data_IF_569981293971
#
_entry.id   IF_569981293971
#
_cell.length_a   1.000
_cell.length_b   1.000
_cell.length_c   1.000
_cell.angle_alpha   90.00
_cell.angle_beta   90.00
_cell.angle_gamma   90.00
#
_symmetry.space_group_name_H-M   'P 1'
#
loop_
_entity.id
_entity.type
_entity.pdbx_description
1 polymer ?
#
# COMPACT_ATOMS: atom_id res chain seq x y z
N UNK A 1 -74.57 14.09 -19.56
CA UNK A 1 -73.31 13.49 -20.46
C UNK A 1 -71.91 12.96 -19.26
N UNK A 2 -71.52 11.85 -18.76
CA UNK A 2 -69.97 10.96 -18.98
C UNK A 2 -68.96 12.43 -18.74
N UNK A 3 -68.14 11.87 -17.23
CA UNK A 3 -67.60 10.16 -17.20
C UNK A 3 -66.67 10.58 -15.37
N UNK A 4 -67.35 9.97 -14.52
CA UNK A 4 -66.62 9.75 -13.28
C UNK A 4 -65.66 9.29 -13.37
N UNK A 5 -63.92 9.16 -12.45
CA UNK A 5 -62.83 8.32 -12.55
C UNK A 5 -62.44 8.22 -11.25
N UNK A 6 -62.88 6.57 -10.56
CA UNK A 6 -62.66 6.46 -9.60
C UNK A 6 -61.30 5.60 -9.72
N UNK A 7 -60.67 5.76 -7.90
CA UNK A 7 -59.73 5.43 -7.21
C UNK A 7 -59.64 3.53 -7.59
N UNK A 8 -58.76 2.65 -7.62
CA UNK A 8 -58.29 1.44 -7.32
C UNK A 8 -56.65 1.31 -7.65
N UNK A 9 -56.04 0.70 -6.14
CA UNK A 9 -55.57 0.11 -5.36
C UNK A 9 -55.20 -1.17 -5.98
N UNK A 10 -53.76 -1.31 -5.55
CA UNK A 10 -52.54 -1.81 -5.62
C UNK A 10 -53.03 -4.06 -5.91
N UNK A 11 -52.46 -4.56 -6.25
CA UNK A 11 -52.64 -6.03 -6.18
C UNK A 11 -51.18 -6.16 -6.02
N UNK A 12 -51.07 -6.73 -4.72
CA UNK A 12 -49.71 -7.72 -3.96
C UNK A 12 -50.04 -8.88 -4.92
N UNK A 13 -48.90 -9.38 -5.53
CA UNK A 13 -48.18 -10.37 -6.06
C UNK A 13 -47.64 -11.72 -5.37
N UNK A 14 -47.82 -12.89 -4.80
CA UNK A 14 -47.02 -13.60 -4.06
C UNK A 14 -46.43 -14.88 -4.78
N UNK A 15 -45.36 -14.77 -4.46
CA UNK A 15 -44.11 -15.47 -5.49
C UNK A 15 -44.81 -16.82 -5.89
N UNK A 16 -44.76 -17.30 -7.25
CA UNK A 16 -44.72 -18.75 -7.38
C UNK A 16 -43.18 -19.56 -7.84
N UNK A 17 -43.72 -21.04 -7.31
CA UNK A 17 -42.34 -21.83 -6.85
C UNK A 17 -41.63 -22.19 -8.12
N UNK A 18 -41.04 -22.11 -7.82
CA UNK A 18 -39.75 -22.98 -9.51
C UNK A 18 -39.93 -24.00 -9.95
N UNK A 19 -40.23 -24.18 -11.45
CA UNK A 19 -40.16 -25.38 -11.96
C UNK A 19 -38.78 -26.18 -11.71
N UNK A 20 -39.14 -27.77 -11.79
CA UNK A 20 -37.75 -27.98 -11.28
C UNK A 20 -37.33 -28.82 -13.07
N UNK A 21 -35.99 -28.09 -12.88
CA UNK A 21 -34.93 -29.16 -13.68
C UNK A 21 -34.57 -30.19 -14.01
N UNK A 22 -35.27 -31.26 -15.17
CA UNK A 22 -35.00 -32.54 -14.78
C UNK A 22 -33.27 -32.52 -14.84
N UNK A 23 -32.72 -33.34 -13.91
CA UNK A 23 -31.37 -34.18 -13.88
C UNK A 23 -31.35 -34.83 -15.25
N UNK A 24 -30.57 -34.70 -16.13
CA UNK A 24 -30.12 -35.62 -17.43
C UNK A 24 -28.90 -36.29 -16.76
N UNK A 25 -29.15 -37.48 -16.73
CA UNK A 25 -27.61 -38.33 -16.53
C UNK A 25 -27.49 -39.15 -17.58
N UNK A 26 -26.11 -38.80 -17.94
CA UNK A 26 -25.37 -38.94 -18.81
C UNK A 26 -24.31 -39.66 -18.73
N UNK A 27 -23.53 -41.04 -19.22
CA UNK A 27 -23.08 -42.00 -18.80
C UNK A 27 -21.23 -41.82 -18.78
N UNK A 28 -20.59 -42.39 -17.74
CA UNK A 28 -18.97 -42.27 -17.78
C UNK A 28 -18.53 -43.12 -19.23
N UNK A 29 -18.50 -42.88 -20.16
CA UNK A 29 -17.53 -43.63 -21.04
C UNK A 29 -16.35 -42.72 -21.23
N UNK A 30 -14.84 -43.38 -21.39
CA UNK A 30 -13.46 -43.29 -21.27
C UNK A 30 -13.31 -42.28 -22.56
N UNK A 31 -12.94 -40.88 -22.71
CA UNK A 31 -11.83 -40.53 -23.81
C UNK A 31 -10.80 -39.65 -23.27
N UNK A 32 -9.46 -40.18 -23.52
CA UNK A 32 -8.13 -39.55 -23.41
C UNK A 32 -7.92 -38.20 -24.27
N UNK A 33 -7.71 -37.03 -23.90
CA UNK A 33 -6.86 -36.64 -24.85
C UNK A 33 -5.59 -35.93 -24.05
N UNK A 34 -4.11 -35.54 -23.96
CA UNK A 34 -2.91 -34.91 -24.12
C UNK A 34 -3.63 -33.35 -24.03
N UNK A 35 -3.17 -32.80 -23.04
CA UNK A 35 -3.42 -31.53 -22.68
C UNK A 35 -2.06 -30.68 -23.07
N UNK A 36 -1.45 -30.59 -23.66
CA UNK A 36 -0.14 -29.57 -24.57
C UNK A 36 -0.31 -28.27 -24.04
N UNK A 37 -0.02 -27.65 -22.42
CA UNK A 37 -0.32 -26.94 -22.00
C UNK A 37 1.47 -26.17 -22.02
N UNK A 38 2.31 -26.01 -22.68
CA UNK A 38 3.40 -25.69 -22.76
C UNK A 38 4.06 -24.18 -22.26
N UNK A 39 4.30 -23.81 -20.78
CA UNK A 39 4.67 -23.06 -19.98
C UNK A 39 6.32 -22.70 -21.00
N UNK A 40 5.76 -21.57 -21.57
CA UNK A 40 7.41 -21.13 -22.31
C UNK A 40 8.22 -20.90 -20.99
N UNK A 41 8.51 -21.25 -20.76
CA UNK A 41 10.61 -21.33 -19.68
C UNK A 41 11.55 -20.40 -20.43
N UNK A 42 11.32 -19.10 -20.75
CA UNK A 42 12.60 -18.60 -21.13
C UNK A 42 13.88 -18.30 -20.44
N UNK A 43 14.71 -19.26 -20.05
CA UNK A 43 15.81 -18.91 -19.15
C UNK A 43 17.19 -18.78 -20.08
N UNK A 44 17.33 -16.97 -19.74
CA UNK A 44 18.58 -16.33 -20.45
C UNK A 44 19.58 -16.66 -19.59
N UNK A 45 20.76 -17.55 -19.98
CA UNK A 45 22.05 -17.47 -19.18
C UNK A 45 22.99 -16.72 -20.50
N UNK A 46 23.58 -15.77 -20.41
CA UNK A 46 24.59 -15.21 -21.29
C UNK A 46 25.80 -15.96 -20.41
N UNK A 47 26.98 -16.23 -21.32
CA UNK A 47 27.94 -16.65 -21.50
C UNK A 47 29.01 -16.77 -22.78
N UNK A 48 29.35 -15.74 -23.04
CA UNK A 48 30.27 -16.13 -24.41
C UNK A 48 31.57 -17.52 -24.10
N UNK A 49 31.44 -18.04 -25.53
CA UNK A 49 32.69 -18.71 -25.80
C UNK A 49 32.89 -18.69 -27.46
N UNK A 50 34.19 -18.30 -27.34
CA UNK A 50 35.18 -17.98 -28.40
C UNK A 50 35.62 -19.71 -28.44
N UNK A 51 35.85 -20.27 -29.82
CA UNK A 51 36.22 -21.78 -30.05
C UNK A 51 37.55 -22.15 -29.92
N UNK A 52 37.45 -23.30 -29.74
CA UNK A 52 38.71 -24.51 -30.10
C UNK A 52 38.19 -25.72 -29.92
N UNK A 53 38.47 -26.41 -30.92
CA UNK A 53 38.31 -28.02 -30.71
C UNK A 53 39.22 -28.75 -29.64
N UNK A 54 38.96 -29.63 -28.98
CA UNK A 54 39.50 -30.76 -28.90
C UNK A 54 38.92 -32.07 -28.10
N UNK A 55 39.19 -33.32 -28.37
CA UNK A 55 38.70 -34.31 -27.61
C UNK A 55 38.27 -35.05 -26.75
N UNK A 56 37.25 -36.00 -27.36
CA UNK A 56 35.64 -36.64 -26.36
C UNK A 56 36.65 -37.00 -24.84
N UNK A 57 35.91 -36.26 -24.33
CA UNK A 57 36.20 -36.85 -22.88
C UNK A 57 35.04 -37.21 -21.90
N UNK A 58 34.28 -38.61 -21.56
CA UNK A 58 33.52 -38.78 -21.32
C UNK A 58 32.77 -38.41 -20.04
N UNK A 59 31.60 -37.43 -19.79
CA UNK A 59 31.01 -36.32 -18.66
C UNK A 59 30.95 -37.50 -17.67
N UNK A 60 31.88 -37.70 -16.50
CA UNK A 60 31.36 -37.70 -15.63
C UNK A 60 29.85 -37.20 -14.69
N UNK A 61 29.08 -38.00 -15.16
CA UNK A 61 27.58 -37.28 -14.28
C UNK A 61 27.71 -36.74 -13.05
N UNK A 62 28.01 -35.72 -12.64
CA UNK A 62 27.67 -34.81 -11.78
C UNK A 62 26.20 -34.62 -11.09
N UNK A 63 26.18 -35.12 -10.16
CA UNK A 63 24.69 -35.23 -9.23
C UNK A 63 23.92 -34.39 -9.18
N UNK A 64 23.04 -34.28 -9.76
CA UNK A 64 21.86 -33.31 -10.08
C UNK A 64 21.63 -32.49 -8.75
N UNK A 65 21.89 -31.32 -8.50
CA UNK A 65 21.56 -30.23 -7.34
C UNK A 65 20.13 -30.64 -7.12
N UNK A 66 19.74 -31.56 -5.85
CA UNK A 66 18.07 -31.32 -5.39
C UNK A 66 18.18 -30.09 -5.59
N UNK A 67 16.84 -29.54 -6.34
CA UNK A 67 16.38 -28.60 -5.63
C UNK A 67 15.51 -28.56 -4.84
N UNK A 68 15.93 -27.34 -3.98
CA UNK A 68 15.62 -26.98 -2.47
C UNK A 68 13.87 -26.85 -2.89
N UNK A 69 12.78 -27.63 -2.19
CA UNK A 69 11.70 -27.26 -2.39
C UNK A 69 11.37 -25.69 -1.59
N UNK A 70 11.12 -25.05 -2.63
CA UNK A 70 10.78 -23.04 -2.48
C UNK A 70 9.61 -23.22 -1.33
N UNK A 71 9.41 -22.93 -0.26
CA UNK A 71 7.96 -22.76 0.66
C UNK A 71 7.98 -21.44 0.76
N UNK A 72 6.90 -20.86 0.10
CA UNK A 72 5.98 -19.45 0.62
C UNK A 72 6.36 -18.87 2.34
N UNK A 73 6.87 -17.95 2.87
CA UNK A 73 6.71 -17.42 3.66
C UNK A 73 5.54 -17.71 4.36
N UNK A 74 6.18 -18.06 5.83
CA UNK A 74 5.05 -18.99 6.82
C UNK A 74 3.74 -18.09 7.09
N UNK A 75 3.49 -18.24 8.63
CA UNK A 75 1.99 -17.47 9.24
C UNK A 75 2.73 -16.59 9.70
N UNK A 76 4.01 -16.86 10.70
CA UNK A 76 4.27 -15.45 11.19
C UNK A 76 4.35 -14.17 10.49
N UNK A 77 5.40 -14.47 8.91
CA UNK A 77 5.51 -13.37 8.04
C UNK A 77 4.03 -12.92 7.30
N UNK A 78 3.09 -13.52 7.28
CA UNK A 78 1.85 -12.77 6.81
C UNK A 78 0.87 -12.19 7.52
N UNK A 79 1.07 -12.26 8.81
CA UNK A 79 0.44 -12.09 9.77
C UNK A 79 1.37 -11.00 10.96
N UNK A 80 0.58 -9.54 11.10
CA UNK A 80 1.30 -8.50 12.34
C UNK A 80 1.18 -9.51 13.46
N UNK A 81 3.43 -9.66 13.56
CA UNK A 81 3.52 -10.10 15.01
C UNK A 81 3.03 -9.15 16.27
N UNK A 82 1.88 -9.58 16.80
CA UNK A 82 1.45 -8.78 17.65
C UNK A 82 2.27 -9.14 19.21
N UNK A 83 3.12 -8.20 19.63
CA UNK A 83 4.26 -8.23 20.69
C UNK A 83 3.22 -8.64 21.92
N UNK A 84 3.42 -9.79 22.44
CA UNK A 84 2.58 -10.07 23.37
C UNK A 84 2.86 -9.44 25.09
N UNK A 85 4.24 -8.54 24.80
CA UNK A 85 5.09 -7.63 25.92
C UNK A 85 5.89 -6.72 26.30
N UNK A 86 4.68 -5.73 25.89
CA UNK A 86 5.10 -4.48 25.88
C UNK A 86 5.46 -3.25 27.08
N UNK A 87 7.17 -3.30 26.80
CA UNK A 87 7.72 -2.68 27.89
C UNK A 87 6.99 -0.83 28.03
N UNK A 88 6.73 -0.69 28.96
CA UNK A 88 6.11 0.92 29.00
C UNK A 88 7.04 1.33 30.13
N UNK A 89 6.96 2.54 29.63
CA UNK A 89 8.16 3.85 30.56
C UNK A 89 7.53 3.58 31.55
N UNK A 90 8.10 4.79 32.93
CA UNK A 90 7.19 5.22 33.90
C UNK A 90 5.96 5.75 33.85
N UNK A 91 5.43 7.06 33.06
CA UNK A 91 4.73 7.53 32.69
C UNK A 91 4.35 7.44 31.42
N UNK A 92 3.37 6.34 30.56
CA UNK A 92 3.52 6.30 29.44
C UNK A 92 2.09 7.19 28.65
N UNK A 93 2.58 7.89 27.44
CA UNK A 93 1.79 8.95 26.74
C UNK A 93 1.23 8.29 25.61
N UNK A 94 0.73 8.15 24.73
CA UNK A 94 0.46 7.56 23.18
C UNK A 94 -0.89 8.29 22.72
N UNK A 95 -0.52 8.61 21.55
CA UNK A 95 -1.56 9.28 20.65
C UNK A 95 -1.90 8.32 19.10
N UNK A 96 -2.89 8.54 18.60
CA UNK A 96 -3.82 7.95 17.18
C UNK A 96 -3.65 8.85 16.72
N UNK A 97 -2.73 9.25 15.29
CA UNK A 97 -2.75 9.99 14.50
C UNK A 97 -3.44 9.87 13.35
N UNK A 98 -4.93 10.04 12.83
CA UNK A 98 -5.36 9.86 11.37
C UNK A 98 -4.37 10.98 10.61
N UNK A 99 -3.95 10.84 9.11
CA UNK A 99 -3.14 11.35 8.29
C UNK A 99 -4.04 11.35 7.13
N UNK A 100 -4.55 12.75 6.98
CA UNK A 100 -5.75 13.13 5.91
C UNK A 100 -4.89 13.82 4.78
N UNK A 101 -5.70 14.18 3.94
CA UNK A 101 -5.34 15.00 2.93
C UNK A 101 -5.55 14.64 1.54
N UNK A 102 -5.22 15.15 0.74
CA UNK A 102 -5.16 15.13 -1.01
C UNK A 102 -3.91 13.92 -1.64
N UNK A 103 -4.62 13.04 -2.35
CA UNK A 103 -3.30 12.37 -3.12
C UNK A 103 -2.09 13.50 -3.37
N UNK A 104 -0.79 13.12 -3.15
CA UNK A 104 0.28 13.39 -3.58
C UNK A 104 0.24 14.95 -2.56
N UNK A 105 -0.28 14.94 -1.54
CA UNK A 105 -0.08 16.21 -0.38
C UNK A 105 1.50 15.78 0.29
N UNK A 106 2.22 14.67 0.21
CA UNK A 106 3.19 14.51 0.90
C UNK A 106 3.02 14.01 2.15
N UNK A 107 1.83 13.07 2.49
CA UNK A 107 1.64 12.47 3.32
C UNK A 107 2.47 11.48 4.05
N UNK A 108 3.07 10.83 2.99
CA UNK A 108 3.89 9.60 3.89
C UNK A 108 5.65 9.96 3.59
N UNK A 109 5.29 10.99 2.83
CA UNK A 109 7.26 11.71 2.81
C UNK A 109 7.35 12.19 4.27
N UNK A 110 6.22 12.70 4.41
CA UNK A 110 6.36 13.35 6.07
C UNK A 110 5.90 12.49 7.14
N UNK A 111 5.46 11.69 7.43
CA UNK A 111 5.41 10.52 8.21
C UNK A 111 6.72 9.77 8.26
N UNK A 112 7.42 9.30 6.89
CA UNK A 112 8.43 8.96 6.76
C UNK A 112 9.51 9.86 7.58
N UNK A 113 9.39 11.01 7.02
CA UNK A 113 10.22 11.83 7.71
C UNK A 113 10.33 11.76 9.38
N UNK A 114 9.36 11.89 9.73
CA UNK A 114 9.11 11.99 11.25
C UNK A 114 9.59 10.69 12.20
N UNK A 115 9.53 9.71 11.38
CA UNK A 115 10.21 8.23 12.14
C UNK A 115 11.10 7.85 11.92
N UNK A 116 11.86 8.85 11.01
CA UNK A 116 13.38 9.04 11.11
C UNK A 116 13.82 7.53 9.81
N UNK A 117 12.69 6.84 9.06
CA UNK A 117 12.93 5.54 8.17
C UNK A 117 12.01 5.67 7.42
N UNK A 118 12.44 5.33 5.81
CA UNK A 118 11.50 4.69 4.95
C UNK A 118 10.66 3.58 5.11
N UNK A 119 9.63 4.05 6.01
CA UNK A 119 8.54 2.48 6.27
C UNK A 119 7.52 2.41 5.47
N UNK A 120 7.31 3.71 4.12
CA UNK A 120 6.32 3.57 2.90
C UNK A 120 6.37 4.18 2.39
N UNK A 121 6.12 3.35 0.56
CA UNK A 121 5.33 4.13 -0.56
C UNK A 121 4.20 3.50 0.08
N UNK A 122 3.17 4.00 -0.13
CA UNK A 122 2.05 4.01 0.40
C UNK A 122 0.93 3.56 -0.68
N UNK A 123 0.85 1.99 -1.62
CA UNK A 123 -0.23 2.13 -2.50
C UNK A 123 -1.68 1.96 -1.83
N UNK A 124 -3.02 2.28 -2.45
CA UNK A 124 -3.88 2.21 -2.13
C UNK A 124 -4.56 0.39 -2.63
N UNK A 125 -4.56 0.17 -1.41
CA UNK A 125 -5.05 -1.08 -1.60
C UNK A 125 -6.02 -1.24 0.24
N UNK A 126 -7.17 -1.30 -0.13
CA UNK A 126 -8.00 -1.70 0.88
C UNK A 126 -7.67 -3.20 1.47
N UNK A 127 -7.91 -3.65 3.11
CA UNK A 127 -8.82 -3.94 3.57
C UNK A 127 -8.46 -4.44 5.02
N UNK A 128 -9.25 -4.40 6.34
CA UNK A 128 -9.29 -4.61 6.98
C UNK A 128 -8.93 -3.79 8.54
N UNK A 129 -8.97 -4.05 9.88
CA UNK A 129 -9.81 -3.08 11.02
C UNK A 129 -8.16 -2.96 11.38
N UNK A 130 -7.12 -3.73 11.51
CA UNK A 130 -5.55 -3.70 11.65
C UNK A 130 -4.69 -3.06 11.40
N UNK A 131 -4.99 -3.33 9.80
CA UNK A 131 -4.09 -2.94 8.53
C UNK A 131 -3.95 -1.60 8.40
N UNK A 132 -4.76 -0.41 9.73
CA UNK A 132 -4.84 0.49 9.46
C UNK A 132 -3.56 1.33 9.42
N UNK A 133 -2.78 0.93 10.46
CA UNK A 133 -1.57 1.61 11.20
C UNK A 133 -0.40 1.58 9.84
N UNK A 134 -0.03 3.09 9.19
CA UNK A 134 0.77 3.19 8.58
C UNK A 134 2.24 3.35 9.56
N UNK A 135 2.36 3.54 10.52
CA UNK A 135 4.13 4.10 11.24
C UNK A 135 3.54 4.32 12.95
N UNK A 136 4.71 3.64 13.76
CA UNK A 136 4.93 4.08 14.76
C UNK A 136 5.82 4.94 15.26
N UNK A 137 5.46 5.93 15.85
CA UNK A 137 7.08 6.76 16.83
C UNK A 137 7.06 7.04 17.72
N UNK A 138 8.08 6.85 18.67
CA UNK A 138 8.51 6.31 19.87
C UNK A 138 9.03 6.91 20.24
N UNK A 139 9.29 8.09 20.88
CA UNK A 139 10.89 8.71 21.83
C UNK A 139 10.25 9.26 22.95
N UNK A 140 11.38 8.51 23.98
CA UNK A 140 11.45 9.11 25.27
C UNK A 140 9.52 7.93 26.13
N UNK A 141 9.05 8.67 26.49
CA UNK A 141 7.80 8.44 26.63
C UNK A 141 6.26 8.66 26.22
N UNK A 142 6.52 9.18 24.85
CA UNK A 142 5.91 9.17 23.91
C UNK A 142 5.41 8.06 22.51
N UNK A 143 4.42 7.76 22.70
CA UNK A 143 4.23 7.12 21.57
C UNK A 143 2.87 7.61 20.55
N UNK A 144 3.30 7.90 19.28
CA UNK A 144 2.65 8.10 17.79
C UNK A 144 1.92 7.11 17.30
N UNK A 145 1.04 6.13 17.15
CA UNK A 145 0.59 5.72 16.31
C UNK A 145 -0.36 6.37 15.36
N UNK A 146 0.25 6.43 13.51
CA UNK A 146 0.24 7.39 12.86
C UNK A 146 -1.07 6.08 11.54
N UNK A 147 -2.12 6.22 11.33
CA UNK A 147 -3.35 5.59 10.94
C UNK A 147 -3.44 6.13 9.34
N UNK A 148 -3.42 5.06 8.84
CA UNK A 148 -3.68 4.98 6.96
C UNK A 148 -4.90 5.93 6.98
N UNK A 149 -5.12 7.05 6.06
CA UNK A 149 -6.18 7.23 5.56
C UNK A 149 -6.13 7.11 3.87
N UNK A 150 -6.23 6.47 2.79
CA UNK A 150 -6.48 6.71 1.67
C UNK A 150 -6.21 7.89 1.23
N UNK A 151 -5.49 8.89 0.22
CA UNK A 151 -5.34 9.96 -0.47
C UNK A 151 -6.88 10.82 -0.88
N UNK A 152 -7.40 11.45 -0.94
CA UNK A 152 -8.72 12.08 -1.41
C UNK A 152 -8.47 12.30 -2.91
N UNK A 153 -8.96 11.50 -3.79
CA UNK A 153 -9.06 12.19 -5.30
C UNK A 153 -10.83 11.98 -5.75
N UNK A 154 -10.77 14.09 -6.06
CA UNK A 154 -12.22 13.90 -6.60
C UNK A 154 -12.49 13.27 -7.90
N UNK A 155 -13.75 12.18 -7.86
CA UNK A 155 -13.70 12.03 -9.31
C UNK A 155 -14.07 12.71 -10.04
N UNK A 156 -13.28 12.79 -10.99
CA UNK A 156 -13.73 13.28 -12.44
C UNK A 156 -14.15 12.56 -13.74
N UNK A 157 -14.93 11.58 -13.05
CA UNK A 157 -16.15 11.45 -14.25
C UNK A 157 -17.12 10.00 -13.54
N UNK A 158 -18.19 10.29 -14.06
CA UNK A 158 -19.39 9.76 -13.75
C UNK A 158 -19.50 8.37 -13.59
N UNK A 159 -20.30 8.25 -11.90
CA UNK A 159 -20.84 6.56 -12.25
C UNK A 159 -20.23 5.52 -11.66
N UNK A 160 -19.69 4.65 -10.70
CA UNK A 160 -19.77 3.04 -10.81
C UNK A 160 -18.19 3.40 -10.58
N UNK A 161 -17.46 3.91 -9.59
CA UNK A 161 -16.22 3.14 -8.95
C UNK A 161 -16.27 3.43 -7.52
N UNK A 162 -17.28 2.27 -7.07
CA UNK A 162 -17.46 1.96 -5.40
C UNK A 162 -17.89 3.14 -4.49
N UNK A 163 -19.16 3.76 -4.03
CA UNK A 163 -19.55 3.70 -2.94
C UNK A 163 -19.27 2.74 -1.68
N UNK A 164 -18.81 2.11 -1.76
CA UNK A 164 -17.85 1.21 -0.72
C UNK A 164 -16.32 1.72 -0.68
N UNK A 165 -16.03 2.19 -1.63
CA UNK A 165 -14.03 2.35 -1.26
C UNK A 165 -13.96 4.23 -0.48
N UNK A 166 -15.34 5.11 -1.37
CA UNK A 166 -14.98 6.17 -0.50
C UNK A 166 -15.76 6.43 1.16
N UNK A 167 -16.88 5.59 1.19
CA UNK A 167 -16.90 5.27 2.94
C UNK A 167 -16.14 4.52 3.95
N UNK A 168 -15.28 3.41 3.10
CA UNK A 168 -14.20 2.61 4.17
C UNK A 168 -13.16 3.60 4.40
N UNK A 169 -13.02 4.67 3.12
CA UNK A 169 -11.40 5.26 3.46
C UNK A 169 -12.04 6.71 4.72
N UNK A 170 -11.99 6.57 5.57
CA UNK A 170 -12.38 7.20 6.65
C UNK A 170 -12.45 6.71 8.14
N UNK A 171 -12.47 5.43 7.95
CA UNK A 171 -13.01 4.29 9.06
C UNK A 171 -11.32 4.57 10.57
N UNK A 172 -10.43 5.14 10.09
CA UNK A 172 -9.16 5.69 10.39
C UNK A 172 -9.68 7.02 11.53
N UNK A 173 -10.47 7.60 11.31
CA UNK A 173 -11.07 8.56 12.02
C UNK A 173 -11.53 8.42 13.31
N UNK A 174 -12.43 7.21 13.43
CA UNK A 174 -13.04 6.72 14.19
C UNK A 174 -12.32 6.71 15.63
N UNK A 175 -11.35 5.42 15.34
CA UNK A 175 -10.43 5.46 16.21
C UNK A 175 -9.12 6.23 16.87
N UNK A 176 -9.10 7.81 15.78
CA UNK A 176 -8.23 8.67 16.07
C UNK A 176 -8.60 9.82 17.42
N UNK A 177 -7.22 10.24 17.78
CA UNK A 177 -7.52 11.27 19.20
C UNK A 177 -7.44 12.21 18.50
N UNK A 178 -6.51 12.49 17.18
CA UNK A 178 -6.28 13.21 16.86
C UNK A 178 -5.73 13.32 15.27
N UNK A 179 -6.57 14.57 14.27
CA UNK A 179 -6.08 14.57 12.87
C UNK A 179 -5.25 15.30 12.43
N UNK A 180 -3.77 14.53 11.74
CA UNK A 180 -3.05 15.37 10.89
C UNK A 180 -3.24 16.21 9.41
N UNK A 181 -3.73 17.10 9.32
CA UNK A 181 -4.52 17.39 7.59
C UNK A 181 -2.95 17.89 7.10
N UNK A 182 -2.65 16.97 5.86
CA UNK A 182 -1.26 17.66 5.11
C UNK A 182 -1.95 17.79 4.02
N UNK A 183 -1.66 19.48 3.57
CA UNK A 183 -2.17 20.21 2.63
C UNK A 183 -0.72 20.32 1.92
N UNK A 184 -0.94 20.56 0.27
CA UNK A 184 0.24 20.79 -0.65
C UNK A 184 0.59 22.52 -0.86
N UNK A 185 1.26 23.20 0.01
CA UNK A 185 0.77 24.53 -0.03
C UNK A 185 0.88 24.86 -1.50
N UNK A 186 1.99 24.55 -2.23
CA UNK A 186 1.43 25.00 -3.29
C UNK A 186 0.65 24.72 -4.47
N UNK A 187 0.36 23.90 -4.36
CA UNK A 187 -0.79 23.09 -5.03
C UNK A 187 -2.20 23.75 -4.45
N UNK A 188 -2.35 24.38 -2.93
CA UNK A 188 -2.99 24.77 -2.42
C UNK A 188 -3.69 25.99 -3.42
N UNK A 189 -2.97 26.71 -3.76
CA UNK A 189 -3.23 28.14 -4.29
C UNK A 189 -4.00 28.35 -5.71
N UNK A 190 -3.64 26.38 -6.52
CA UNK A 190 -4.18 26.61 -7.49
C UNK A 190 -5.77 26.35 -7.38
N UNK A 191 -6.40 27.15 -8.28
CA UNK A 191 -8.34 26.95 -8.22
C UNK A 191 -8.69 25.48 -8.23
N UNK A 192 -8.23 24.30 -8.90
CA UNK A 192 -8.33 23.24 -8.83
C UNK A 192 -8.26 22.48 -7.49
N UNK A 193 -7.32 23.05 -6.71
CA UNK A 193 -7.02 21.90 -4.97
C UNK A 193 -8.79 22.56 -4.40
N UNK A 194 -9.71 23.69 -4.81
CA UNK A 194 -10.51 24.04 -4.21
C UNK A 194 -11.39 22.91 -3.74
N UNK A 195 -11.72 21.83 -4.79
CA UNK A 195 -12.65 21.03 -5.10
C UNK A 195 -12.27 19.91 -4.00
N UNK A 196 -10.78 19.25 -4.04
CA UNK A 196 -10.66 18.47 -3.24
C UNK A 196 -10.42 19.33 -1.63
N UNK A 197 -10.31 20.56 -1.23
CA UNK A 197 -10.47 20.76 0.04
C UNK A 197 -12.15 20.90 0.91
N UNK A 198 -12.69 21.44 -0.46
CA UNK A 198 -14.24 20.94 -0.05
C UNK A 198 -15.00 19.45 0.52
N UNK A 199 -14.37 18.85 -0.32
CA UNK A 199 -14.92 17.27 -0.55
C UNK A 199 -14.28 16.48 0.96
N UNK A 200 -13.20 17.11 1.19
CA UNK A 200 -12.50 17.17 2.57
C UNK A 200 -12.78 17.49 3.84
N UNK A 201 -12.98 18.96 3.62
CA UNK A 201 -13.87 19.30 4.72
C UNK A 201 -15.33 19.17 5.16
N UNK A 202 -16.16 18.95 3.81
CA UNK A 202 -17.35 18.32 3.50
C UNK A 202 -17.47 17.04 4.65
N UNK A 203 -16.28 16.01 4.53
CA UNK A 203 -16.21 14.49 5.14
C UNK A 203 -15.56 14.92 6.68
N UNK A 204 -15.31 16.14 7.02
CA UNK A 204 -15.16 16.29 8.74
C UNK A 204 -16.06 17.32 8.85
N UNK A 205 -17.24 17.48 8.32
CA UNK A 205 -17.71 18.72 9.29
C UNK A 205 -18.45 18.03 10.19
N UNK A 206 -18.92 16.47 10.44
CA UNK A 206 -19.58 16.02 11.48
C UNK A 206 -18.58 15.50 12.51
N UNK A 207 -17.58 15.67 12.55
CA UNK A 207 -16.37 14.92 13.21
C UNK A 207 -15.77 16.11 13.72
N UNK A 208 -15.36 16.19 15.48
CA UNK A 208 -14.94 16.85 16.21
C UNK A 208 -13.43 16.71 16.94
N UNK A 209 -12.89 15.92 16.35
CA UNK A 209 -11.46 15.41 16.93
C UNK A 209 -10.29 16.19 16.55
N UNK A 210 -9.54 16.52 17.90
CA UNK A 210 -8.69 17.71 17.84
C UNK A 210 -7.78 18.04 16.50
N UNK A 211 -7.31 18.29 15.81
CA UNK A 211 -6.39 18.65 14.61
C UNK A 211 -5.11 19.66 14.62
N UNK A 212 -4.45 19.04 13.67
CA UNK A 212 -3.37 19.70 13.53
C UNK A 212 -3.29 20.16 11.96
N UNK A 213 -3.29 21.39 11.54
CA UNK A 213 -3.08 21.93 10.15
C UNK A 213 -1.42 21.94 9.27
N UNK A 214 -1.09 21.26 8.52
CA UNK A 214 0.14 20.62 7.93
C UNK A 214 0.57 21.22 6.86
N UNK A 215 0.42 22.72 6.21
CA UNK A 215 1.05 22.78 5.37
C UNK A 215 2.40 22.28 4.95
N UNK A 216 2.29 21.10 3.79
CA UNK A 216 3.86 20.59 3.46
C UNK A 216 3.89 21.19 1.89
N UNK A 217 5.42 20.99 1.30
CA UNK A 217 5.69 21.43 0.45
C UNK A 217 6.52 23.24 0.64
N UNK A 218 6.83 23.41 1.79
CA UNK A 218 6.93 24.98 1.75
C UNK A 218 8.04 25.50 0.97
N UNK A 219 9.17 24.69 0.19
CA UNK A 219 9.91 25.07 -0.35
C UNK A 219 9.42 25.19 -1.82
N UNK A 220 8.55 25.04 -2.05
CA UNK A 220 8.14 25.10 -3.55
C UNK A 220 6.82 26.92 -3.39
N UNK A 221 6.68 26.87 -2.35
CA UNK A 221 6.17 28.28 -1.84
C UNK A 221 7.61 29.31 -1.78
N UNK A 222 7.05 30.39 -2.50
CA UNK A 222 7.93 31.48 -1.89
C UNK A 222 8.66 31.44 -0.60
N UNK A 223 9.26 32.96 -0.32
CA UNK A 223 9.64 33.48 1.06
C UNK A 223 8.25 33.83 1.31
N UNK A 224 6.97 34.03 1.01
CA UNK A 224 5.65 34.85 1.71
C UNK A 224 4.96 33.86 1.92
N UNK A 225 4.43 33.57 3.53
CA UNK A 225 3.53 32.41 4.00
C UNK A 225 2.01 33.49 3.66
N UNK A 226 2.11 34.11 3.61
CA UNK A 226 0.92 35.19 3.59
C UNK A 226 0.07 34.56 2.38
N UNK A 227 0.40 34.32 1.41
CA UNK A 227 -0.10 33.63 0.09
C UNK A 227 -1.15 32.76 0.42
N UNK A 228 -0.63 31.84 1.77
CA UNK A 228 -1.74 30.57 2.49
C UNK A 228 -2.67 31.22 3.44
N UNK A 229 -2.93 32.53 3.71
CA UNK A 229 -3.66 33.00 4.60
C UNK A 229 -4.99 32.62 3.96
N UNK A 230 -5.89 32.53 3.06
CA UNK A 230 -6.97 32.68 2.57
C UNK A 230 -7.30 30.91 2.76
N UNK A 231 -6.17 29.90 2.32
CA UNK A 231 -6.42 28.37 2.18
C UNK A 231 -6.34 28.06 3.65
N UNK A 232 -5.58 28.98 4.95
CA UNK A 232 -5.65 28.40 6.09
C UNK A 232 -7.03 29.00 6.69
N UNK A 233 -7.70 30.41 6.86
CA UNK A 233 -9.11 30.93 6.82
C UNK A 233 -9.90 29.96 6.37
N UNK A 234 -10.27 29.24 5.21
CA UNK A 234 -10.82 28.51 4.76
C UNK A 234 -11.34 26.60 5.58
N UNK A 235 -9.66 26.27 5.60
CA UNK A 235 -9.42 25.40 7.29
C UNK A 235 -10.36 25.67 8.21
N UNK A 236 -9.80 26.31 8.85
CA UNK A 236 -10.37 26.84 10.14
C UNK A 236 -11.78 26.95 10.17
N UNK A 237 -12.25 27.73 9.33
CA UNK A 237 -14.04 27.66 8.80
C UNK A 237 -14.29 26.60 8.65
N UNK A 238 -14.00 25.65 8.07
CA UNK A 238 -14.46 24.68 7.61
C UNK A 238 -14.26 23.36 8.91
N UNK A 239 -12.98 23.25 9.50
CA UNK A 239 -13.09 22.54 10.73
C UNK A 239 -12.64 23.37 11.68
N UNK A 240 -13.39 23.51 12.70
CA UNK A 240 -13.58 24.35 14.17
C UNK A 240 -12.38 23.27 14.97
N UNK A 241 -12.09 22.31 14.81
CA UNK A 241 -11.18 21.42 15.70
C UNK A 241 -9.67 21.55 15.10
N UNK A 242 -9.52 22.62 14.67
CA UNK A 242 -7.99 22.52 14.37
C UNK A 242 -7.55 23.95 15.63
N UNK A 243 -6.34 23.14 16.08
CA UNK A 243 -5.97 23.88 17.46
C UNK A 243 -4.52 24.30 17.33
N UNK A 244 -3.53 23.64 16.01
CA UNK A 244 -2.36 24.30 15.69
C UNK A 244 -2.35 23.87 14.56
N UNK A 245 -1.42 25.15 13.70
CA UNK A 245 -0.79 25.14 12.28
C UNK A 245 0.73 24.94 12.00
N UNK A 246 1.08 23.97 11.21
CA UNK A 246 2.71 24.08 10.92
C UNK A 246 2.78 23.82 9.76
N UNK A 247 3.75 24.73 9.19
CA UNK A 247 4.71 24.83 7.74
C UNK A 247 6.15 24.13 8.15
N UNK A 248 5.89 22.93 6.86
CA UNK A 248 6.96 22.10 6.56
C UNK A 248 7.23 21.91 5.11
N UNK A 249 8.55 21.31 5.09
CA UNK A 249 9.35 20.63 3.84
C UNK A 249 9.45 19.44 4.11
N UNK A 250 8.76 18.35 4.06
CA UNK A 250 9.42 17.02 4.39
C UNK A 250 10.57 16.38 3.44
N UNK A 251 11.01 16.81 2.48
CA UNK A 251 11.72 16.49 0.89
C UNK A 251 13.01 16.90 1.80
N UNK A 252 13.30 18.98 2.46
CA UNK A 252 14.34 19.00 2.94
C UNK A 252 14.32 18.51 4.52
N UNK A 253 13.66 18.17 5.09
CA UNK A 253 13.49 18.36 6.68
C UNK A 253 13.25 19.34 7.20
N UNK A 254 12.19 20.61 7.03
CA UNK A 254 12.37 22.16 7.84
C UNK A 254 10.98 21.65 8.85
N UNK A 255 11.38 22.12 9.70
CA UNK A 255 10.54 22.69 10.78
C UNK A 255 9.26 20.71 11.07
N UNK A 256 10.49 19.83 10.90
CA UNK A 256 9.00 18.33 10.62
C UNK A 256 9.58 18.20 11.89
N UNK A 257 10.37 18.66 12.99
CA UNK A 257 10.60 18.65 14.34
C UNK A 257 9.68 19.24 15.12
N UNK A 258 9.37 20.50 14.54
CA UNK A 258 8.27 21.02 15.24
C UNK A 258 6.82 20.57 15.01
N UNK A 259 6.67 19.79 13.99
CA UNK A 259 5.87 19.00 14.00
C UNK A 259 5.34 17.97 14.73
N UNK A 260 6.81 17.30 15.19
CA UNK A 260 7.08 15.82 15.69
C UNK A 260 6.52 16.50 17.09
N UNK A 261 7.48 17.10 17.76
CA UNK A 261 6.91 18.11 18.93
C UNK A 261 5.36 18.33 19.09
N UNK A 262 5.06 19.01 18.12
CA UNK A 262 3.63 19.86 18.58
C UNK A 262 2.56 18.19 18.48
N UNK A 263 2.46 16.71 17.57
CA UNK A 263 2.22 15.90 18.28
C UNK A 263 2.27 15.42 19.40
N UNK A 264 3.65 15.71 19.94
CA UNK A 264 4.29 14.87 21.23
C UNK A 264 3.21 15.53 22.13
N UNK A 265 3.06 17.19 22.31
CA UNK A 265 2.06 17.63 23.19
C UNK A 265 1.03 17.37 23.35
N UNK A 266 0.66 16.21 22.38
CA UNK A 266 -1.20 16.30 22.19
C UNK A 266 -1.08 14.86 22.82
N UNK A 267 -0.57 14.29 22.94
CA UNK A 267 -0.21 12.29 23.64
C UNK A 267 -1.02 12.47 24.89
N UNK A 268 -1.96 11.67 24.83
CA UNK A 268 -2.45 11.30 26.01
C UNK A 268 -2.05 10.51 27.03
N UNK A 269 -2.13 10.28 28.31
CA UNK A 269 -1.30 9.48 29.73
C UNK A 269 -2.05 8.19 29.24
N UNK A 270 -1.76 7.10 29.10
CA UNK A 270 -2.09 5.70 28.53
C UNK A 270 -1.08 5.19 28.26
N UNK A 271 -1.60 3.66 27.98
CA UNK A 271 0.03 2.75 27.97
C UNK A 271 0.40 2.63 26.36
N UNK A 272 1.33 2.59 25.92
CA UNK A 272 1.70 2.42 24.34
C UNK A 272 0.99 1.06 23.98
N UNK A 273 0.68 1.26 22.65
CA UNK A 273 0.03 -0.05 21.92
C UNK A 273 0.93 -0.97 21.64
N UNK A 274 2.53 -0.48 20.98
CA UNK A 274 3.50 -1.42 20.44
C UNK A 274 4.68 -0.95 21.25
N UNK A 275 5.82 -1.85 20.92
CA UNK A 275 6.74 -1.68 21.32
C UNK A 275 7.56 -0.59 20.88
N UNK A 276 8.78 -0.35 21.61
CA UNK A 276 9.38 1.19 21.51
C UNK A 276 10.21 1.12 20.29
N UNK A 277 10.67 0.04 20.07
CA UNK A 277 11.38 -0.58 18.44
C UNK A 277 10.59 -0.56 17.21
N UNK A 278 8.90 -0.58 17.45
CA UNK A 278 8.24 -0.75 16.54
C UNK A 278 7.71 0.38 15.77
N UNK A 279 8.23 0.42 14.49
CA UNK A 279 8.18 1.87 13.73
C UNK A 279 6.57 1.21 12.63
N UNK A 280 6.95 0.34 12.13
CA UNK A 280 5.77 -0.10 11.29
C UNK A 280 4.63 -1.53 11.64
N UNK A 281 3.30 -1.11 11.43
CA UNK A 281 2.76 -2.48 11.43
C UNK A 281 2.39 -3.11 10.46
N UNK A 282 3.41 -3.81 9.74
CA UNK A 282 3.43 -4.30 8.65
C UNK A 282 4.02 -5.69 8.40
N UNK A 283 3.35 -6.90 8.31
CA UNK A 283 3.92 -8.13 8.08
C UNK A 283 5.02 -8.04 7.12
N UNK A 284 6.28 -8.71 7.78
CA UNK A 284 7.68 -9.12 6.80
C UNK A 284 7.41 -8.81 5.41
N UNK A 285 5.96 -10.26 5.10
CA UNK A 285 6.23 -10.56 3.74
C UNK A 285 5.37 -9.23 2.90
N UNK A 286 4.83 -8.04 3.34
CA UNK A 286 3.98 -7.55 2.91
C UNK A 286 5.12 -6.25 2.48
N UNK A 287 5.96 -5.90 3.78
CA UNK A 287 6.87 -4.92 3.46
C UNK A 287 7.83 -5.27 2.66
N UNK A 288 8.26 -6.73 2.10
CA UNK A 288 8.91 -7.10 0.90
C UNK A 288 8.52 -6.59 -0.34
N UNK A 289 7.20 -6.79 -0.30
CA UNK A 289 6.18 -6.61 -1.33
C UNK A 289 6.22 -4.87 -1.87
N UNK A 290 5.99 -4.04 -1.29
CA UNK A 290 5.60 -2.57 -0.97
C UNK A 290 7.39 -2.09 -1.54
N UNK A 291 8.46 -2.61 -1.09
CA UNK A 291 9.82 -2.25 -1.65
C UNK A 291 9.91 -2.52 -2.88
N UNK A 292 9.26 -3.80 -3.56
CA UNK A 292 9.51 -4.10 -4.31
C UNK A 292 8.98 -3.56 -5.48
N UNK A 293 7.56 -3.04 -5.05
CA UNK A 293 6.71 -2.12 -5.79
C UNK A 293 6.87 -1.00 -5.60
N UNK A 294 7.52 -0.15 -5.20
CA UNK A 294 8.46 1.24 -5.08
C UNK A 294 9.27 1.35 -5.79
N UNK A 295 10.50 0.21 -5.75
CA UNK A 295 11.23 0.40 -6.94
C UNK A 295 11.09 -0.10 -8.16
N UNK A 296 9.82 -0.64 -8.45
CA UNK A 296 9.45 -0.44 -9.98
C UNK A 296 8.60 0.83 -10.23
N UNK A 297 7.96 0.96 -9.15
CA UNK A 297 7.63 3.02 -9.18
C UNK A 297 8.34 3.75 -10.07
N UNK A 298 9.60 3.58 -9.33
CA UNK A 298 10.64 4.69 -9.77
C UNK A 298 11.26 4.85 -11.07
N UNK A 299 11.00 3.30 -11.72
CA UNK A 299 11.45 2.84 -13.14
C UNK A 299 10.76 2.77 -14.37
N UNK A 300 9.27 2.68 -13.74
CA UNK A 300 7.82 2.39 -14.73
C UNK A 300 7.56 3.51 -14.94
N UNK A 301 6.87 4.43 -16.06
CA UNK A 301 5.67 5.29 -16.06
C UNK A 301 4.63 4.75 -16.37
N UNK A 302 3.81 5.53 -16.59
CA UNK A 302 2.32 5.27 -16.30
C UNK A 302 1.93 4.09 -15.44
N UNK A 303 0.66 3.36 -15.96
CA UNK A 303 -0.11 2.84 -15.15
C UNK A 303 0.46 1.16 -14.80
N UNK A 304 1.54 0.78 -15.86
CA UNK A 304 2.34 -0.05 -15.39
C UNK A 304 2.52 -1.02 -14.03
N UNK A 305 2.98 0.23 -13.23
CA UNK A 305 3.33 -0.20 -11.67
C UNK A 305 2.22 -0.93 -10.72
N UNK A 306 0.83 -0.23 -11.26
CA UNK A 306 -0.43 -0.50 -10.83
C UNK A 306 -1.25 -1.84 -11.10
N UNK A 307 -0.61 -2.67 -12.40
CA UNK A 307 -0.81 -3.65 -12.89
C UNK A 307 -0.16 -5.33 -12.29
N UNK A 308 0.81 -4.72 -11.49
CA UNK A 308 1.65 -5.61 -10.89
C UNK A 308 1.24 -6.43 -9.85
N UNK A 309 1.08 -7.94 -10.02
CA UNK A 309 0.82 -8.77 -8.47
C UNK A 309 1.73 -9.17 -7.94
N UNK A 310 1.94 -9.31 -7.28
CA UNK A 310 3.25 -10.42 -6.38
C UNK A 310 2.42 -11.36 -5.94
N UNK A 311 3.52 -12.43 -5.66
CA UNK A 311 3.33 -14.06 -5.28
C UNK A 311 4.51 -14.05 -4.23
N UNK A 312 4.54 -14.27 -3.42
CA UNK A 312 5.77 -15.11 -2.68
C UNK A 312 5.93 -16.31 -2.70
N UNK A 313 7.08 -17.06 -3.38
CA UNK A 313 7.24 -18.60 -3.70
C UNK A 313 8.02 -18.93 -2.50
N UNK A 314 9.23 -18.20 -2.18
CA UNK A 314 9.94 -18.79 -1.41
C UNK A 314 10.71 -17.89 0.10
N UNK A 315 10.73 -18.45 0.74
CA UNK A 315 11.36 -17.82 1.90
C UNK A 315 12.28 -18.83 2.87
N UNK A 316 13.44 -18.33 2.64
CA UNK A 316 14.24 -19.36 3.53
C UNK A 316 15.84 -18.47 4.12
N UNK A 317 15.75 -19.21 5.56
CA UNK A 317 17.05 -18.76 6.16
C UNK A 317 17.98 -19.73 5.94
N UNK A 318 19.66 -19.44 5.31
CA UNK A 318 20.70 -19.64 5.20
C UNK A 318 21.53 -18.97 5.32
N UNK A 319 22.43 -19.72 6.20
CA UNK A 319 23.34 -19.12 7.11
C UNK A 319 23.26 -18.03 7.72
N UNK A 320 22.20 -17.20 8.31
CA UNK A 320 21.99 -16.18 8.80
C UNK A 320 21.38 -14.75 7.50
N UNK A 321 21.18 -15.30 6.48
CA UNK A 321 21.13 -14.63 5.39
C UNK A 321 19.66 -15.47 4.93
N UNK A 322 18.51 -14.64 4.67
CA UNK A 322 17.32 -14.54 4.14
C UNK A 322 17.19 -14.46 2.74
N UNK A 323 17.00 -15.69 2.03
CA UNK A 323 16.80 -15.92 0.69
C UNK A 323 15.23 -15.95 0.79
N UNK A 324 14.35 -14.60 -0.07
CA UNK A 324 13.52 -14.73 -0.28
C UNK A 324 13.02 -14.69 -2.24
N UNK A 325 12.09 -15.44 -2.68
CA UNK A 325 11.95 -16.03 -4.12
C UNK A 325 10.44 -15.45 -3.68
N UNK A 326 10.23 -14.36 -4.76
CA UNK A 326 9.12 -13.58 -5.65
C UNK A 326 8.41 -13.81 -6.95
N UNK A 327 7.67 -13.96 -7.24
CA UNK A 327 7.23 -13.92 -8.64
C UNK A 327 6.35 -12.85 -8.56
N UNK A 328 6.61 -12.19 -10.09
CA UNK A 328 6.23 -10.74 -10.08
C UNK A 328 5.04 -10.97 -11.61
N UNK A 329 3.59 -10.65 -11.71
CA UNK A 329 2.97 -10.98 -12.49
C UNK A 329 2.08 -9.96 -13.43
N UNK A 330 2.28 -10.16 -14.64
CA UNK A 330 1.61 -8.73 -15.31
C UNK A 330 0.20 -10.00 -16.11
N UNK A 331 -0.61 -9.34 -17.14
CA UNK A 331 -1.93 -9.67 -17.69
C UNK A 331 -1.12 -9.99 -19.53
N UNK A 332 -0.19 -9.03 -19.85
CA UNK A 332 0.15 -8.77 -21.13
C UNK A 332 1.97 -9.30 -21.63
N UNK A 333 2.37 -10.29 -22.49
CA UNK A 333 3.56 -9.89 -22.66
C UNK A 333 4.54 -8.63 -22.96
N UNK A 334 3.49 -7.28 -23.58
CA UNK A 334 3.95 -6.24 -23.77
C UNK A 334 4.30 -5.46 -22.30
N UNK A 335 3.56 -6.15 -21.59
CA UNK A 335 4.07 -4.77 -20.50
C UNK A 335 5.04 -6.43 -19.36
N UNK A 336 5.31 -7.36 -19.87
CA UNK A 336 6.62 -8.31 -19.15
C UNK A 336 8.03 -7.81 -19.90
N UNK A 337 7.90 -7.63 -21.23
CA UNK A 337 9.20 -6.84 -21.66
C UNK A 337 9.37 -5.38 -20.98
N UNK A 338 8.26 -4.82 -20.63
CA UNK A 338 8.43 -3.16 -20.04
C UNK A 338 8.94 -3.33 -18.99
N UNK A 339 8.31 -4.61 -18.00
CA UNK A 339 9.03 -4.08 -16.54
C UNK A 339 10.57 -4.93 -16.37
N UNK A 340 11.13 -6.51 -17.48
CA UNK A 340 11.96 -6.60 -17.63
C UNK A 340 13.23 -5.38 -17.73
N UNK A 341 12.46 -5.06 -19.03
CA UNK A 341 13.57 -4.12 -19.65
C UNK A 341 14.60 -4.82 -20.59
N UNK A 342 15.04 -4.12 -21.40
CA UNK A 342 16.25 -4.21 -22.31
C UNK A 342 17.49 -5.24 -21.65
N UNK A 343 17.17 -6.45 -21.61
CA UNK A 343 18.21 -7.62 -21.54
C UNK A 343 18.03 -7.50 -20.09
N UNK A 344 17.18 -7.46 -19.33
CA UNK A 344 16.65 -7.23 -17.95
C UNK A 344 17.12 -5.95 -16.95
N UNK A 345 17.42 -5.08 -17.78
CA UNK A 345 17.81 -3.88 -16.98
C UNK A 345 17.32 -3.66 -15.97
N UNK A 346 16.04 -3.52 -15.83
CA UNK A 346 14.95 -2.70 -15.19
C UNK A 346 15.07 -3.34 -13.96
N UNK A 347 14.34 -5.32 -14.21
CA UNK A 347 14.42 -5.85 -13.14
C UNK A 347 15.71 -6.42 -12.81
N UNK A 348 16.90 -6.22 -13.24
CA UNK A 348 17.86 -6.34 -12.46
C UNK A 348 17.95 -4.67 -11.30
N UNK A 349 18.15 -3.69 -11.66
CA UNK A 349 18.16 -3.10 -11.04
C UNK A 349 17.37 -2.45 -9.94
N UNK A 350 16.25 -2.91 -10.32
CA UNK A 350 14.80 -3.14 -9.23
C UNK A 350 15.17 -4.19 -7.96
N UNK A 351 16.00 -5.40 -8.50
CA UNK A 351 16.44 -6.31 -7.74
C UNK A 351 17.67 -5.99 -6.64
N UNK A 352 18.46 -4.82 -7.25
CA UNK A 352 19.59 -4.51 -6.21
C UNK A 352 18.73 -3.90 -5.78
N UNK A 353 18.33 -2.60 -5.83
CA UNK A 353 18.30 -1.65 -4.74
C UNK A 353 17.39 -2.48 -3.73
N UNK A 354 15.98 -3.08 -4.48
CA UNK A 354 15.16 -3.58 -3.25
C UNK A 354 15.72 -4.44 -2.30
N UNK A 355 16.84 -5.35 -2.48
CA UNK A 355 17.55 -6.34 -1.84
C UNK A 355 18.02 -5.57 -0.84
N UNK A 356 19.21 -4.57 -1.17
CA UNK A 356 19.73 -3.30 -0.29
C UNK A 356 18.66 -2.99 0.92
N UNK A 357 17.62 -2.31 0.57
CA UNK A 357 16.22 -1.69 1.25
C UNK A 357 16.16 -2.80 1.79
N UNK A 358 15.61 -3.99 1.70
CA UNK A 358 14.71 -5.31 2.92
C UNK A 358 16.23 -5.40 3.44
N UNK A 359 17.81 -5.56 3.20
CA UNK A 359 18.59 -6.21 4.18
C UNK A 359 18.53 -4.63 5.40
N UNK A 360 18.51 -3.62 4.94
CA UNK A 360 18.34 -2.70 6.12
C UNK A 360 17.07 -2.84 7.05
N UNK A 361 16.11 -2.61 6.49
CA UNK A 361 14.61 -2.92 7.26
C UNK A 361 14.19 -4.22 7.95
N UNK A 362 15.38 -5.16 7.30
CA UNK A 362 15.66 -6.40 8.61
C UNK A 362 16.36 -6.57 9.15
N UNK A 363 17.65 -5.89 8.93
CA UNK A 363 18.84 -5.63 9.93
C UNK A 363 19.80 -6.86 9.60
N UNK A 364 19.33 -7.93 8.52
CA UNK A 364 20.02 -8.75 8.40
C UNK A 364 20.67 -9.24 6.57
N UNK A 365 21.76 -9.90 5.89
CA UNK A 365 21.80 -10.23 4.56
C UNK A 365 20.40 -10.41 3.80
N UNK A 366 20.02 -10.23 3.03
CA UNK A 366 19.03 -11.16 2.02
C UNK A 366 19.52 -11.29 1.08
N UNK A 367 19.27 -12.15 0.13
CA UNK A 367 19.24 -13.21 -1.24
C UNK A 367 17.73 -12.83 -1.89
N UNK A 368 17.30 -11.54 -2.72
CA UNK A 368 16.43 -11.49 -3.20
C UNK A 368 16.27 -12.26 -4.72
N UNK A 369 15.27 -13.07 -5.20
CA UNK A 369 14.96 -13.55 -6.58
C UNK A 369 13.40 -13.03 -6.72
N UNK A 370 13.45 -12.06 -8.03
CA UNK A 370 12.57 -11.71 -8.50
C UNK A 370 12.38 -12.69 -10.03
N UNK A 371 11.20 -13.15 -10.38
CA UNK A 371 10.55 -14.01 -11.64
C UNK A 371 9.38 -12.91 -12.33
N UNK A 372 9.42 -12.87 -12.99
CA UNK A 372 8.27 -11.69 -14.00
C UNK A 372 7.25 -13.17 -14.97
N UNK A 373 6.59 -12.62 -14.49
CA UNK A 373 5.61 -13.68 -15.76
C UNK A 373 4.46 -13.71 -16.25
N UNK A 374 4.02 -14.30 -17.54
CA UNK A 374 2.50 -13.84 -17.92
C UNK A 374 1.73 -14.58 -17.13
N UNK A 375 0.56 -14.00 -16.98
CA UNK A 375 -0.55 -14.75 -16.41
C UNK A 375 -1.96 -14.19 -16.76
N UNK A 376 -2.65 -14.52 -17.22
CA UNK A 376 -4.18 -14.01 -18.02
C UNK A 376 -5.35 -14.34 -16.92
N UNK A 377 -5.07 -14.88 -16.08
CA UNK A 377 -6.18 -15.54 -15.21
C UNK A 377 -6.22 -14.56 -13.88
N UNK A 378 -7.55 -14.32 -13.87
CA UNK A 378 -7.19 -13.48 -12.32
C UNK A 378 -6.70 -13.81 -11.09
N UNK A 379 -6.15 -13.72 -9.82
CA UNK A 379 -6.00 -14.37 -8.86
C UNK A 379 -7.28 -14.60 -8.34
N UNK A 380 -8.03 -15.94 -8.60
CA UNK A 380 -9.30 -15.83 -7.01
C UNK A 380 -8.71 -15.85 -5.55
N UNK A 381 -8.88 -15.22 -4.69
CA UNK A 381 -8.93 -14.94 -3.44
C UNK A 381 -7.57 -13.78 -3.22
N UNK A 382 -7.53 -12.80 -3.80
CA UNK A 382 -7.16 -11.73 -3.44
C UNK A 382 -8.31 -10.46 -3.48
N UNK A 383 -9.09 -10.70 -2.79
CA UNK A 383 -10.20 -9.31 -2.58
C UNK A 383 -10.07 -9.14 -1.61
#
# INVERSE_FOLDING_TARGET
MTRAKHRAGIPVTSPQPAKPIKKKQIDWKSDNPENKGASTVVNYNATHATGKEKTLDTPKKRPAKVAMIKKPAGISERIVQIPTNIVQPADPHMLRVAVIGAANAGKSTLVNKLIGEEVSGVSPKAHTTRERVLAVLTEGQHQIVFLDTPGIIPDRNHAQMNRTLATSSWRSLDEADHVMIVVDANWSLNTQSLKTEQFLLSRLHDIHIPATLVFNKMDLVGHDIKVLEDVKNRYERGYGSIQQIVYTSATEGKDVGTLKNTLFSKSLSRPWEYPAEQKVEMPNLKRVEEIIRVEFFKRLHHYIPYMIKQENVGWTELNKTLVIDQNVYVERDSQLKIIVGSNGKIINNVIADAKDKISRAFGRPVKLNIQAKVRKTPIAGLI
#
